data_IF_976306730708
#
_entry.id   IF_976306730708
#
_cell.length_a   1.000
_cell.length_b   1.000
_cell.length_c   1.000
_cell.angle_alpha   90.00
_cell.angle_beta   90.00
_cell.angle_gamma   90.00
#
_symmetry.space_group_name_H-M   'P 1'
#
loop_
_entity.id
_entity.type
_entity.pdbx_description
1 polymer ?
#
# COMPACT_ATOMS: atom_id res chain seq x y z
N UNK A 1 -20.82 -19.43 -1.66
CA UNK A 1 -20.26 -18.49 -0.97
C UNK A 1 -20.47 -16.68 -1.55
N UNK A 2 -21.19 -16.07 -0.66
CA UNK A 2 -21.31 -14.67 -1.18
C UNK A 2 -20.53 -13.80 -0.34
N UNK A 3 -19.63 -13.06 -0.94
CA UNK A 3 -18.39 -12.54 -1.06
C UNK A 3 -19.10 -10.72 -0.81
N UNK A 4 -18.84 -10.57 -0.05
CA UNK A 4 -19.93 -9.28 0.58
C UNK A 4 -18.37 -7.92 0.16
N UNK A 5 -18.39 -7.03 -1.02
CA UNK A 5 -17.57 -6.12 -0.95
C UNK A 5 -17.92 -5.10 -0.17
N UNK A 6 -16.71 -4.54 0.69
CA UNK A 6 -17.00 -3.91 1.47
C UNK A 6 -15.47 -1.83 1.37
N UNK A 7 -16.61 -1.24 1.11
CA UNK A 7 -15.67 0.02 1.00
C UNK A 7 -14.40 0.44 1.10
N UNK A 8 -14.07 0.30 2.61
CA UNK A 8 -12.59 0.32 3.06
C UNK A 8 -11.68 -0.82 2.33
N UNK A 9 -12.78 -2.12 2.05
CA UNK A 9 -11.43 -2.91 1.40
C UNK A 9 -10.64 -2.20 -0.11
N UNK A 10 -12.03 -2.02 -0.56
CA UNK A 10 -11.87 -1.45 -1.87
C UNK A 10 -10.86 -0.01 -1.73
N UNK A 11 -10.96 0.32 -0.94
CA UNK A 11 -10.16 1.76 -0.47
C UNK A 11 -8.50 1.20 -0.32
N UNK A 12 -8.63 0.31 0.35
CA UNK A 12 -7.36 -0.17 0.80
C UNK A 12 -6.52 -0.93 -0.07
N UNK A 13 -6.99 -1.72 -1.18
CA UNK A 13 -6.87 -2.09 -2.43
C UNK A 13 -6.60 -1.16 -3.47
N UNK A 14 -7.22 0.11 -3.21
CA UNK A 14 -7.10 1.15 -4.34
C UNK A 14 -5.70 1.83 -3.60
N UNK A 15 -5.61 1.88 -2.57
CA UNK A 15 -4.45 2.50 -2.34
C UNK A 15 -3.24 1.93 -2.41
N UNK A 16 -3.15 0.46 -2.25
CA UNK A 16 -2.04 -0.68 -3.09
C UNK A 16 -1.68 -0.36 -4.27
N UNK A 17 -2.75 -0.31 -5.16
CA UNK A 17 -2.78 -0.03 -6.44
C UNK A 17 -1.35 0.99 -6.76
N UNK A 18 -2.73 2.18 -6.21
CA UNK A 18 -2.07 3.30 -6.42
C UNK A 18 -0.62 3.56 -5.78
N UNK A 19 -0.14 3.21 -5.21
CA UNK A 19 1.34 3.24 -4.29
C UNK A 19 2.15 2.14 -5.11
N UNK A 20 1.76 1.20 -5.53
CA UNK A 20 2.49 0.37 -6.76
C UNK A 20 2.38 0.86 -8.29
N UNK A 21 1.70 1.78 -8.59
CA UNK A 21 1.71 2.26 -10.02
C UNK A 21 2.90 2.81 -10.45
N UNK A 22 4.05 3.22 -9.78
CA UNK A 22 5.33 3.54 -10.58
C UNK A 22 6.14 2.27 -9.84
N UNK A 23 5.73 1.53 -9.51
CA UNK A 23 7.07 0.29 -9.19
C UNK A 23 7.44 -0.40 -10.21
N UNK A 24 8.93 -0.43 -10.37
CA UNK A 24 9.33 -1.53 -11.65
C UNK A 24 9.67 -3.03 -10.65
N UNK A 25 8.31 -4.04 -11.19
CA UNK A 25 8.47 -4.79 -10.76
C UNK A 25 9.94 -6.16 -11.68
N UNK A 26 10.56 -5.15 -12.57
CA UNK A 26 11.38 -6.09 -13.87
C UNK A 26 12.54 -5.67 -12.66
N UNK A 27 12.96 -4.76 -12.45
CA UNK A 27 14.24 -4.61 -11.42
C UNK A 27 14.48 -4.57 -9.95
N UNK A 28 12.98 -4.65 -9.28
CA UNK A 28 13.14 -5.20 -7.95
C UNK A 28 13.71 -4.31 -6.87
N UNK A 29 14.00 -2.93 -7.53
CA UNK A 29 14.59 -1.99 -6.66
C UNK A 29 13.50 -1.10 -5.57
N UNK A 30 14.57 -1.61 -3.91
CA UNK A 30 13.96 -1.05 -3.19
C UNK A 30 13.90 0.55 -3.08
N UNK A 31 15.48 1.05 -4.14
CA UNK A 31 15.24 2.76 -4.20
C UNK A 31 13.89 3.13 -4.62
N UNK A 32 14.03 2.67 -5.75
CA UNK A 32 12.27 2.92 -6.35
C UNK A 32 10.45 2.55 -5.74
N UNK A 33 10.90 1.78 -4.53
CA UNK A 33 9.82 1.54 -3.81
C UNK A 33 9.85 2.22 -2.66
N UNK A 34 10.95 3.07 -2.40
CA UNK A 34 10.57 4.41 -1.65
C UNK A 34 10.60 4.99 -1.69
N UNK A 35 10.86 5.70 -3.25
CA UNK A 35 10.13 6.48 -4.04
C UNK A 35 8.57 6.76 -4.25
N UNK A 36 8.26 5.09 -4.55
CA UNK A 36 7.05 5.75 -4.39
C UNK A 36 5.87 5.16 -3.44
N UNK A 37 6.56 4.79 -2.22
CA UNK A 37 5.90 5.39 -0.91
C UNK A 37 5.94 6.90 -0.45
N UNK A 38 7.34 7.71 -0.95
CA UNK A 38 7.45 9.35 -0.50
C UNK A 38 6.35 10.10 -1.52
N UNK A 39 6.15 9.72 -2.52
CA UNK A 39 5.61 10.03 -3.99
C UNK A 39 3.86 9.94 -2.69
N UNK A 40 3.63 8.60 -2.69
CA UNK A 40 1.87 8.37 -2.26
C UNK A 40 2.04 9.20 -1.30
N UNK A 41 2.68 9.22 0.16
CA UNK A 41 2.63 9.99 1.09
C UNK A 41 2.58 11.63 0.92
N UNK A 42 2.88 12.18 -0.20
CA UNK A 42 2.72 13.43 -0.23
C UNK A 42 1.26 14.07 -0.46
N UNK A 43 0.67 13.05 -1.32
CA UNK A 43 -0.65 13.25 -1.39
C UNK A 43 -1.87 12.64 -0.48
N UNK A 44 -1.24 11.94 0.66
CA UNK A 44 -2.17 11.63 2.08
C UNK A 44 -2.00 12.19 3.04
N UNK A 45 -2.54 12.70 3.65
CA UNK A 45 -2.33 12.91 5.61
C UNK A 45 -1.83 12.01 6.30
N UNK A 46 -1.27 10.90 6.08
CA UNK A 46 -0.59 9.72 6.75
C UNK A 46 0.84 10.05 7.01
N UNK A 47 1.18 10.29 8.14
CA UNK A 47 2.56 11.05 8.76
C UNK A 47 3.60 9.81 8.42
N UNK A 48 4.34 9.98 7.47
CA UNK A 48 6.31 8.67 6.85
C UNK A 48 6.57 9.49 8.12
N UNK A 49 6.64 8.44 8.92
CA UNK A 49 7.76 8.49 10.81
C UNK A 49 9.23 8.00 10.14
N UNK A 50 9.18 7.12 9.21
CA UNK A 50 10.05 6.63 8.69
C UNK A 50 10.28 5.29 7.60
N UNK A 51 10.94 5.32 6.81
CA UNK A 51 10.73 4.46 5.14
C UNK A 51 12.28 3.21 5.81
N UNK A 52 11.71 2.18 5.63
CA UNK A 52 13.08 1.16 5.47
C UNK A 52 13.30 1.16 4.11
N UNK A 53 14.57 0.67 3.65
CA UNK A 53 15.15 0.58 2.54
C UNK A 53 15.09 -0.72 2.20
N UNK A 54 13.90 -1.82 2.53
CA UNK A 54 13.35 -2.90 2.37
C UNK A 54 12.75 -2.86 1.30
N UNK A 55 12.61 -3.95 0.24
CA UNK A 55 11.09 -4.11 -0.50
C UNK A 55 10.05 -4.49 0.20
N UNK A 56 9.24 -3.89 1.11
CA UNK A 56 8.04 -4.42 2.38
C UNK A 56 7.49 -3.80 2.10
N UNK A 57 5.85 -3.85 1.83
CA UNK A 57 4.64 -2.72 1.98
C UNK A 57 4.41 -3.24 3.42
N UNK A 58 4.13 -2.89 4.45
CA UNK A 58 3.25 -2.80 5.52
C UNK A 58 2.03 -2.61 5.54
N UNK A 59 0.91 -3.28 5.75
CA UNK A 59 -0.54 -2.90 5.36
C UNK A 59 -0.90 -2.96 6.75
N UNK A 60 -1.63 -2.05 7.31
CA UNK A 60 -2.48 -2.06 8.75
C UNK A 60 -4.29 -1.92 8.77
N UNK A 61 -4.40 -2.96 8.96
CA UNK A 61 -6.36 -3.06 9.11
C UNK A 61 -6.31 -3.80 10.07
N UNK A 62 -7.45 -3.36 11.00
CA UNK A 62 -8.05 -3.54 12.38
C UNK A 62 -8.57 -5.55 12.30
N UNK A 63 -8.98 -5.80 13.29
CA UNK A 63 -9.48 -7.32 13.27
C UNK A 63 -10.86 -7.31 12.74
N UNK A 64 -10.99 -7.78 12.51
CA UNK A 64 -12.46 -8.23 12.17
C UNK A 64 -12.82 -7.30 10.84
N UNK A 65 -11.96 -7.12 9.88
CA UNK A 65 -12.06 -6.16 8.77
C UNK A 65 -11.50 -6.92 7.19
N UNK A 66 -11.57 -8.33 7.64
CA UNK A 66 -11.52 -9.04 6.51
C UNK A 66 -10.34 -8.89 5.93
N UNK A 67 -9.20 -8.31 6.50
CA UNK A 67 -7.94 -8.31 5.66
C UNK A 67 -7.37 -9.68 4.78
N UNK A 68 -8.30 -10.48 4.51
CA UNK A 68 -7.26 -11.64 4.19
C UNK A 68 -8.39 -11.99 2.94
N UNK A 69 -9.15 -10.98 2.81
CA UNK A 69 -9.84 -11.06 1.81
C UNK A 69 -9.62 -10.25 0.72
#
# INVERSE_FOLDING_TARGET
MIFEKQDYQQECINNIITLLDGFDFKCHDALNLKDCLNQFHAACEIPVKNLSGKLNVDILMETGTGKTF
#
